data_IF_649927418197
#
_entry.id   IF_649927418197
#
_cell.length_a   1.000
_cell.length_b   1.000
_cell.length_c   1.000
_cell.angle_alpha   90.00
_cell.angle_beta   90.00
_cell.angle_gamma   90.00
#
_symmetry.space_group_name_H-M   'P 1'
#
loop_
_entity.id
_entity.type
_entity.pdbx_description
1 polymer ?
#
# COMPACT_ATOMS: atom_id res chain seq x y z
N UNK A 1 -16.07 27.12 35.82
CA UNK A 1 -14.88 26.38 35.68
C UNK A 1 -13.28 27.62 36.39
N UNK A 2 -12.93 27.04 36.98
CA UNK A 2 -11.29 27.81 37.11
C UNK A 2 -10.92 28.26 36.14
N UNK A 3 -9.81 29.57 36.01
CA UNK A 3 -9.69 29.93 34.41
C UNK A 3 -8.36 28.92 34.56
N UNK A 4 -8.05 27.96 35.39
CA UNK A 4 -7.30 26.87 34.95
C UNK A 4 -7.72 25.91 34.40
N UNK A 5 -9.03 25.51 34.44
CA UNK A 5 -9.36 24.25 34.43
C UNK A 5 -9.74 24.36 32.68
N UNK A 6 -10.32 26.04 32.33
CA UNK A 6 -10.79 26.42 31.14
C UNK A 6 -9.40 26.45 29.70
N UNK A 7 -8.48 26.70 30.55
CA UNK A 7 -7.20 26.73 30.05
C UNK A 7 -6.98 25.41 29.32
N UNK A 8 -6.50 24.76 30.50
CA UNK A 8 -6.39 22.89 29.90
C UNK A 8 -7.66 22.23 29.13
N UNK A 9 -8.45 22.91 29.08
CA UNK A 9 -9.86 22.13 28.35
C UNK A 9 -9.27 22.84 27.17
N UNK A 10 -9.31 24.66 26.85
CA UNK A 10 -8.96 24.68 25.38
C UNK A 10 -7.61 24.44 24.82
N UNK A 11 -6.71 23.65 25.71
CA UNK A 11 -5.25 23.24 24.91
C UNK A 11 -5.62 21.63 24.38
N UNK A 12 -6.67 21.28 25.36
CA UNK A 12 -7.16 19.71 24.66
C UNK A 12 -7.77 19.79 23.67
N UNK A 13 -8.67 20.83 23.12
CA UNK A 13 -9.82 20.82 22.29
C UNK A 13 -8.99 21.25 21.11
N UNK A 14 -8.05 22.52 21.22
CA UNK A 14 -6.94 22.66 20.19
C UNK A 14 -5.89 21.53 19.96
N UNK A 15 -6.00 20.62 20.82
CA UNK A 15 -4.94 19.33 20.08
C UNK A 15 -5.68 18.47 19.24
N UNK A 16 -6.73 18.10 19.51
CA UNK A 16 -7.85 17.19 19.15
C UNK A 16 -8.60 17.71 17.54
N UNK A 17 -8.50 19.52 17.71
CA UNK A 17 -8.69 20.19 16.50
C UNK A 17 -7.31 19.87 15.53
N UNK A 18 -6.22 19.57 15.82
CA UNK A 18 -5.35 19.98 14.93
C UNK A 18 -4.92 18.02 14.90
N UNK A 19 -5.07 17.41 15.68
CA UNK A 19 -5.06 16.00 15.30
C UNK A 19 -6.21 15.58 13.97
N UNK A 20 -7.53 16.21 14.08
CA UNK A 20 -8.66 16.04 12.86
C UNK A 20 -8.15 16.82 11.49
N UNK A 21 -7.59 17.89 11.63
CA UNK A 21 -6.78 18.46 10.70
C UNK A 21 -6.02 17.83 10.11
N UNK A 22 -5.11 17.08 10.57
CA UNK A 22 -3.80 16.12 10.31
C UNK A 22 -4.10 15.05 9.41
N UNK A 23 -5.50 14.38 9.79
CA UNK A 23 -6.51 13.09 9.77
C UNK A 23 -7.03 13.80 8.05
N UNK A 24 -7.24 14.91 7.83
CA UNK A 24 -7.61 15.31 6.52
C UNK A 24 -6.72 15.86 5.82
N UNK A 25 -5.75 16.21 5.67
CA UNK A 25 -4.94 16.35 5.22
C UNK A 25 -3.87 15.21 4.34
N UNK A 26 -4.04 14.15 5.23
CA UNK A 26 -3.51 12.88 5.20
C UNK A 26 -4.20 12.54 4.08
N UNK A 27 -5.27 12.19 4.31
CA UNK A 27 -6.11 11.81 3.09
C UNK A 27 -6.24 12.64 1.79
N UNK A 28 -6.66 13.74 1.73
CA UNK A 28 -5.97 14.47 0.86
C UNK A 28 -4.84 14.62 0.32
N UNK A 29 -3.67 14.04 0.81
CA UNK A 29 -2.59 13.45 0.19
C UNK A 29 -2.45 11.79 -0.46
N UNK A 30 -3.31 11.42 -0.54
CA UNK A 30 -3.16 10.42 -0.60
C UNK A 30 -4.83 10.24 -1.38
N UNK A 31 -5.72 11.03 -1.74
CA UNK A 31 -6.31 11.14 -2.36
C UNK A 31 -5.40 12.47 -3.92
N UNK A 32 -4.98 12.94 -3.80
CA UNK A 32 -3.78 13.42 -4.96
C UNK A 32 -2.74 12.73 -5.03
N UNK A 33 -2.11 11.43 -4.20
CA UNK A 33 -1.41 10.28 -4.62
C UNK A 33 -1.94 9.39 -5.61
N UNK A 34 -3.24 9.29 -5.46
CA UNK A 34 -3.90 8.56 -6.21
C UNK A 34 -4.48 8.95 -7.99
N UNK A 35 -4.90 10.00 -7.14
CA UNK A 35 -5.01 10.70 -8.56
C UNK A 35 -3.94 11.58 -9.58
N UNK A 36 -2.44 11.37 -9.30
CA UNK A 36 -1.54 11.59 -9.97
C UNK A 36 -0.87 10.26 -10.67
N UNK A 37 -1.30 9.59 -10.36
CA UNK A 37 -0.66 7.98 -9.94
C UNK A 37 -1.37 7.44 -11.39
N UNK A 38 -1.10 8.56 -12.60
CA UNK A 38 -1.60 7.68 -14.25
C UNK A 38 -0.89 8.04 -14.87
N UNK A 39 -0.53 7.19 -15.93
CA UNK A 39 0.44 7.35 -16.69
C UNK A 39 0.98 8.54 -17.70
N UNK A 40 0.24 9.47 -17.81
CA UNK A 40 0.71 10.97 -18.14
C UNK A 40 1.08 11.37 -16.85
N UNK A 41 1.08 11.50 -15.73
CA UNK A 41 1.22 12.26 -14.59
C UNK A 41 1.79 11.42 -13.67
N UNK A 42 2.55 10.02 -13.65
CA UNK A 42 3.19 9.16 -13.14
C UNK A 42 4.95 10.29 -12.28
N UNK A 43 5.22 10.37 -13.09
CA UNK A 43 6.55 11.37 -12.89
C UNK A 43 6.46 12.75 -11.96
N UNK A 44 5.06 13.27 -11.91
CA UNK A 44 4.77 14.26 -10.79
C UNK A 44 4.53 13.49 -9.11
N UNK A 45 4.28 12.36 -9.08
CA UNK A 45 3.81 12.12 -8.28
C UNK A 45 5.00 12.08 -6.75
N UNK A 46 6.01 11.41 -7.28
CA UNK A 46 7.00 11.92 -6.06
C UNK A 46 6.89 13.46 -5.53
N UNK A 47 6.94 14.25 -6.35
CA UNK A 47 7.35 15.82 -6.23
C UNK A 47 5.57 16.58 -5.98
N UNK A 48 4.87 16.20 -6.05
CA UNK A 48 3.39 16.18 -5.18
C UNK A 48 3.45 16.01 -3.68
N UNK A 49 3.80 14.53 -3.37
CA UNK A 49 3.55 14.18 -2.70
C UNK A 49 4.40 13.35 -1.13
N UNK A 50 5.37 13.14 -2.10
CA UNK A 50 6.57 12.83 -1.04
C UNK A 50 6.93 13.65 0.01
N UNK A 51 7.50 13.57 0.93
CA UNK A 51 8.54 13.96 1.38
C UNK A 51 10.43 13.86 1.25
N UNK A 52 10.19 14.69 -0.36
CA UNK A 52 11.61 14.60 -0.81
C UNK A 52 13.01 15.32 -0.03
N UNK A 53 12.69 15.91 0.94
CA UNK A 53 13.92 16.69 1.75
C UNK A 53 14.56 15.92 2.68
N UNK A 54 13.44 14.86 2.78
CA UNK A 54 14.10 13.92 3.85
C UNK A 54 14.87 12.26 3.04
N UNK A 55 15.86 12.32 4.00
CA UNK A 55 17.30 11.29 3.30
C UNK A 55 16.93 10.31 3.51
N UNK A 56 16.07 9.64 4.07
CA UNK A 56 15.15 8.46 3.55
C UNK A 56 13.79 8.15 3.49
N UNK A 57 13.27 8.98 2.33
CA UNK A 57 12.06 9.19 1.79
C UNK A 57 12.11 8.01 0.77
N UNK A 58 11.07 6.91 1.13
CA UNK A 58 11.33 5.52 0.46
C UNK A 58 9.76 5.13 -0.01
N UNK A 59 9.63 4.32 -1.34
CA UNK A 59 9.10 3.27 -1.82
C UNK A 59 9.17 2.17 -1.91
N UNK A 60 8.65 1.23 -1.12
CA UNK A 60 8.65 -0.03 -1.57
C UNK A 60 7.51 -0.92 -2.37
N UNK A 61 7.45 -1.53 -3.95
CA UNK A 61 6.18 -1.82 -4.10
C UNK A 61 6.55 -3.39 -3.99
N UNK A 62 5.80 -3.76 -3.50
CA UNK A 62 5.78 -5.13 -3.44
C UNK A 62 6.23 -6.86 -3.99
N UNK A 63 6.90 -6.88 -5.06
CA UNK A 63 7.64 -7.59 -5.36
C UNK A 63 9.00 -7.19 -6.01
N UNK A 64 8.77 -6.01 -6.31
CA UNK A 64 9.72 -4.83 -7.11
C UNK A 64 11.16 -4.75 -6.80
N UNK A 65 10.52 -4.05 -5.18
CA UNK A 65 12.00 -4.17 -4.58
C UNK A 65 11.90 -2.58 -3.47
N UNK A 66 13.01 -1.67 -2.87
CA UNK A 66 12.86 -0.72 -2.17
C UNK A 66 13.63 0.23 -2.69
N UNK A 67 13.16 1.60 -2.96
CA UNK A 67 13.65 2.76 -3.58
C UNK A 67 13.98 3.59 -2.49
N UNK A 68 15.13 3.78 -1.64
CA UNK A 68 15.30 5.31 -0.34
C UNK A 68 16.31 6.01 -1.07
N UNK A 69 15.58 6.90 -0.43
CA UNK A 69 15.76 8.66 -1.06
C UNK A 69 15.68 8.78 -2.21
N UNK A 70 15.11 10.81 -2.14
CA UNK A 70 14.45 11.29 -3.18
C UNK A 70 14.85 11.14 -4.47
N UNK A 71 16.17 10.66 -5.04
CA UNK A 71 16.48 10.66 -6.36
C UNK A 71 16.20 8.74 -6.95
N UNK A 72 16.16 8.00 -5.79
CA UNK A 72 15.47 6.59 -6.21
C UNK A 72 14.12 6.67 -6.34
N UNK A 73 12.94 7.29 -5.38
CA UNK A 73 11.79 7.24 -5.22
C UNK A 73 11.24 8.51 -6.60
N UNK A 74 11.56 9.39 -7.13
CA UNK A 74 11.87 9.83 -8.02
C UNK A 74 12.11 9.25 -9.26
N UNK A 75 13.50 8.68 -9.62
CA UNK A 75 13.39 7.43 -10.88
C UNK A 75 12.47 6.48 -10.79
N UNK A 76 11.94 5.53 -9.38
CA UNK A 76 10.82 4.59 -9.66
C UNK A 76 9.84 5.41 -10.33
N UNK A 77 8.90 6.41 -10.17
CA UNK A 77 8.39 7.03 -10.84
C UNK A 77 8.78 7.59 -11.83
N UNK A 78 8.99 8.17 -12.07
CA UNK A 78 9.59 8.83 -13.63
C UNK A 78 10.19 7.71 -14.82
N UNK A 79 10.52 6.36 -14.14
CA UNK A 79 11.32 5.63 -15.19
C UNK A 79 10.83 4.35 -14.97
N UNK A 80 10.75 3.72 -13.72
CA UNK A 80 10.47 2.38 -13.92
C UNK A 80 9.24 2.29 -13.89
N UNK A 81 8.04 2.45 -13.58
CA UNK A 81 6.73 2.99 -13.33
C UNK A 81 6.28 3.46 -14.67
N UNK A 82 7.06 4.32 -15.94
CA UNK A 82 6.80 4.74 -17.38
C UNK A 82 6.45 4.00 -17.93
N UNK A 83 4.55 4.27 -18.54
CA UNK A 83 4.38 3.61 -19.07
C UNK A 83 3.87 4.63 -20.77
N UNK A 84 3.15 3.38 -21.59
CA UNK A 84 2.62 4.03 -22.82
C UNK A 84 1.21 4.79 -22.24
N UNK A 85 1.31 5.88 -22.64
CA UNK A 85 -0.19 6.28 -22.03
C UNK A 85 -1.45 6.02 -22.59
N UNK A 86 -1.32 6.21 -23.73
CA UNK A 86 -2.48 5.32 -24.82
C UNK A 86 -2.85 3.85 -24.86
N UNK A 87 -4.19 4.08 -23.95
CA UNK A 87 -4.85 2.52 -23.93
C UNK A 87 -4.30 2.21 -22.42
N UNK A 88 -2.98 2.66 -21.92
CA UNK A 88 -3.00 2.32 -20.07
C UNK A 88 -3.57 3.03 -19.13
N UNK A 89 -4.00 2.44 -18.33
CA UNK A 89 -4.96 2.65 -17.07
C UNK A 89 -4.51 2.18 -15.22
N UNK A 90 -4.51 3.15 -14.67
CA UNK A 90 -4.06 2.25 -13.13
C UNK A 90 -5.40 2.98 -13.03
N UNK A 91 -6.04 2.48 -11.69
CA UNK A 91 -6.88 2.76 -10.77
C UNK A 91 -6.99 1.77 -9.36
N UNK A 92 -6.14 2.44 -8.64
CA UNK A 92 -5.99 2.21 -7.47
C UNK A 92 -6.46 2.49 -5.92
N UNK A 93 -7.89 2.44 -6.30
CA UNK A 93 -8.58 3.28 -5.03
C UNK A 93 -8.47 2.63 -3.86
N UNK A 94 -8.56 3.67 -2.82
CA UNK A 94 -8.51 3.99 -1.51
C UNK A 94 -9.44 3.91 -0.60
N UNK A 95 -9.74 2.48 -0.08
CA UNK A 95 -10.83 2.38 0.77
C UNK A 95 -10.19 1.47 2.17
N UNK A 96 -11.19 2.39 3.19
CA UNK A 96 -10.92 1.54 4.57
C UNK A 96 -9.85 2.41 5.03
N UNK A 97 -9.97 3.43 5.05
CA UNK A 97 -8.07 4.21 6.12
C UNK A 97 -8.44 3.92 7.38
N UNK A 98 -7.56 3.61 8.01
CA UNK A 98 -7.19 3.61 9.53
C UNK A 98 -5.83 5.05 9.56
N UNK A 99 -5.95 6.10 10.31
CA UNK A 99 -4.91 7.14 10.23
C UNK A 99 -4.92 7.10 11.87
N UNK A 100 -3.25 6.66 12.05
CA UNK A 100 -2.80 7.16 13.41
C UNK A 100 -1.66 8.71 13.65
N UNK A 101 -1.89 10.10 14.36
CA UNK A 101 -1.45 10.82 14.40
C UNK A 101 -0.50 10.91 15.58
N UNK A 102 0.95 10.99 15.62
CA UNK A 102 1.57 11.04 16.80
C UNK A 102 1.50 12.06 17.93
N UNK A 103 1.11 11.79 19.18
CA UNK A 103 0.95 12.67 19.90
C UNK A 103 1.31 13.76 20.01
N UNK A 104 3.07 14.08 19.08
CA UNK A 104 3.84 15.03 19.21
C UNK A 104 3.25 15.64 17.87
N UNK A 105 2.42 15.40 17.12
CA UNK A 105 1.97 15.61 15.88
C UNK A 105 2.55 16.25 14.60
N UNK A 106 3.95 15.67 14.57
CA UNK A 106 4.89 15.67 13.83
C UNK A 106 4.81 14.56 12.85
N UNK A 107 4.27 13.51 13.19
CA UNK A 107 4.14 11.85 12.32
C UNK A 107 2.71 11.11 12.31
N UNK A 108 2.80 10.54 11.08
CA UNK A 108 1.63 9.80 11.54
C UNK A 108 1.92 8.79 10.48
N UNK A 109 0.67 7.64 10.72
CA UNK A 109 0.83 6.25 10.05
C UNK A 109 -0.73 5.65 9.87
N UNK A 110 -0.52 5.46 8.33
CA UNK A 110 -1.99 5.31 7.93
C UNK A 110 -1.81 3.80 6.94
N UNK A 111 -3.02 3.55 6.78
CA UNK A 111 -3.75 2.15 6.52
C UNK A 111 -4.39 2.05 5.24
N UNK A 112 -4.45 2.04 4.14
CA UNK A 112 -5.88 1.42 2.95
C UNK A 112 -5.56 0.46 2.65
N UNK A 113 -6.93 -0.29 2.57
CA UNK A 113 -7.22 -1.23 1.05
C UNK A 113 -7.17 -0.58 0.09
N UNK A 114 -6.82 -1.66 -0.88
CA UNK A 114 -6.79 -0.63 -2.22
C UNK A 114 -7.42 -1.70 -3.65
N UNK A 115 -8.21 -1.70 -3.77
CA UNK A 115 -8.72 -2.74 -4.96
C UNK A 115 -8.81 -1.59 -6.02
N UNK A 116 -8.18 -2.41 -7.24
CA UNK A 116 -7.83 -1.73 -8.52
C UNK A 116 -7.95 -2.57 -9.53
N UNK A 117 -7.91 -1.86 -10.83
CA UNK A 117 -8.19 -2.34 -12.22
C UNK A 117 -6.77 -1.64 -13.02
N UNK A 118 -6.05 -2.45 -13.73
CA UNK A 118 -5.10 -1.93 -14.28
C UNK A 118 -5.49 -2.43 -15.80
N UNK A 119 -4.99 -1.86 -16.66
CA UNK A 119 -4.81 -1.89 -18.61
C UNK A 119 -3.22 -1.66 -18.54
N UNK A 120 -2.73 -2.45 -19.07
CA UNK A 120 -1.19 -2.67 -19.73
C UNK A 120 -1.14 -2.33 -21.53
N UNK A 121 -0.60 -2.28 -22.04
CA UNK A 121 -0.41 -2.76 -23.46
C UNK A 121 1.12 -3.52 -23.73
N UNK A 122 1.25 -4.20 -24.27
CA UNK A 122 1.80 -4.95 -24.63
C UNK A 122 2.92 -5.05 -25.66
N UNK A 123 4.19 -5.46 -26.32
CA UNK A 123 4.80 -5.08 -27.27
C UNK A 123 4.11 -4.51 -28.36
N UNK A 124 3.07 -5.99 -28.76
CA UNK A 124 2.09 -5.45 -29.88
C UNK A 124 1.14 -4.65 -30.18
N UNK A 125 1.08 -3.75 -29.37
CA UNK A 125 -0.09 -2.80 -28.82
C UNK A 125 -1.15 -3.50 -28.43
N UNK A 126 -1.45 -4.66 -28.01
CA UNK A 126 -2.87 -4.82 -27.24
C UNK A 126 -2.44 -4.53 -26.05
N UNK A 127 -3.64 -4.03 -25.65
CA UNK A 127 -4.09 -3.54 -23.94
C UNK A 127 -4.94 -5.08 -23.53
N UNK A 128 -4.40 -5.25 -22.12
CA UNK A 128 -4.91 -6.57 -21.76
C UNK A 128 -5.66 -5.42 -20.27
N UNK A 129 -6.44 -6.54 -19.88
CA UNK A 129 -7.24 -5.66 -18.54
C UNK A 129 -6.73 -6.52 -17.15
N UNK A 130 -6.58 -6.01 -16.20
CA UNK A 130 -6.76 -7.22 -14.88
C UNK A 130 -6.91 -6.39 -13.61
N UNK A 131 -7.25 -7.78 -12.88
CA UNK A 131 -7.28 -7.53 -11.84
C UNK A 131 -6.30 -6.86 -10.90
N UNK A 132 -6.20 -5.97 -9.63
CA UNK A 132 -4.83 -5.67 -8.88
C UNK A 132 -5.86 -5.15 -7.54
N UNK A 133 -5.50 -5.93 -6.47
CA UNK A 133 -5.56 -5.85 -5.36
C UNK A 133 -4.60 -5.96 -4.15
N UNK A 134 -4.76 -4.97 -3.35
CA UNK A 134 -3.71 -4.53 -2.35
C UNK A 134 -3.79 -3.87 -1.05
N UNK A 135 -2.97 -3.60 -0.74
CA UNK A 135 -3.05 -2.63 0.47
C UNK A 135 -2.07 -1.33 0.37
N UNK A 136 -1.87 -0.42 1.32
CA UNK A 136 -0.94 0.68 1.69
C UNK A 136 -0.68 0.41 3.27
N UNK A 137 0.30 0.68 3.55
CA UNK A 137 0.77 1.25 4.42
C UNK A 137 2.01 2.55 4.43
N UNK A 138 1.62 3.94 5.10
CA UNK A 138 2.28 4.79 4.76
C UNK A 138 2.68 5.77 6.04
N UNK A 139 3.88 6.36 6.25
CA UNK A 139 4.74 7.13 7.29
C UNK A 139 4.89 8.13 6.65
N UNK A 140 3.92 9.36 6.83
CA UNK A 140 3.58 10.56 7.05
C UNK A 140 4.96 11.72 7.72
N UNK A 141 5.29 12.31 7.24
CA UNK A 141 5.65 13.52 8.38
C UNK A 141 5.52 15.04 7.41
N UNK A 142 5.57 15.74 8.31
CA UNK A 142 5.58 16.94 8.30
C UNK A 142 6.63 17.66 7.73
N UNK A 143 7.00 18.10 5.61
CA UNK A 143 7.79 18.96 5.37
C UNK A 143 7.54 20.53 5.27
N UNK A 144 8.02 21.52 5.93
CA UNK A 144 7.66 23.00 5.87
C UNK A 144 6.23 22.98 6.04
N UNK A 145 5.71 22.18 6.83
CA UNK A 145 4.71 22.66 7.74
C UNK A 145 3.49 22.15 7.06
N UNK A 146 3.39 21.19 5.54
CA UNK A 146 2.74 20.49 5.11
C UNK A 146 3.34 18.70 5.31
N UNK A 147 2.08 18.09 5.17
CA UNK A 147 1.90 16.81 5.20
C UNK A 147 2.22 15.77 4.30
N UNK A 148 3.53 15.10 4.15
CA UNK A 148 3.83 14.29 2.75
C UNK A 148 4.65 12.85 3.24
N UNK A 149 4.32 12.27 2.57
CA UNK A 149 4.35 10.73 2.22
C UNK A 149 5.87 10.41 2.78
N UNK A 150 6.17 10.00 3.38
CA UNK A 150 7.68 9.37 4.24
C UNK A 150 8.14 8.46 3.74
N UNK A 151 7.38 7.45 3.94
CA UNK A 151 7.79 6.10 3.64
C UNK A 151 6.39 5.81 3.13
N UNK A 152 6.44 4.72 2.16
CA UNK A 152 5.49 3.92 1.78
C UNK A 152 5.07 2.44 1.19
N UNK A 153 4.64 1.30 1.59
CA UNK A 153 4.61 0.27 0.90
C UNK A 153 3.45 0.17 0.29
N UNK A 154 3.32 -0.61 -1.04
CA UNK A 154 2.56 -1.02 -1.09
C UNK A 154 2.47 -2.39 -1.51
N UNK A 155 1.45 -3.07 -0.72
CA UNK A 155 1.59 -4.75 -0.86
C UNK A 155 0.65 -5.25 -1.30
N UNK A 156 0.82 -5.63 -3.01
CA UNK A 156 -0.11 -6.94 -3.77
C UNK A 156 -0.58 -7.66 -2.76
N UNK A 157 -2.13 -7.94 -2.72
CA UNK A 157 -2.75 -8.98 -2.75
C UNK A 157 -2.47 -10.03 -4.01
N UNK A 158 -3.22 -9.80 -4.71
CA UNK A 158 -2.98 -10.67 -6.02
C UNK A 158 -3.38 -9.48 -6.94
N UNK A 159 -2.66 -10.16 -8.22
CA UNK A 159 -2.76 -9.40 -9.49
C UNK A 159 -2.83 -10.72 -10.87
N UNK A 160 -4.32 -10.49 -11.31
CA UNK A 160 -4.82 -11.44 -12.34
C UNK A 160 -5.33 -10.71 -13.72
N UNK A 161 -5.44 -11.38 -14.35
CA UNK A 161 -5.81 -11.05 -15.35
C UNK A 161 -7.54 -10.97 -15.15
N UNK A 162 -7.93 -10.12 -16.54
CA UNK A 162 -10.04 -10.19 -16.24
C UNK A 162 -10.15 -11.25 -16.13
N UNK A 163 -10.04 -12.12 -17.40
CA UNK A 163 -10.92 -13.28 -17.55
C UNK A 163 -10.38 -14.34 -16.65
N UNK A 164 -9.63 -13.99 -15.57
CA UNK A 164 -8.95 -15.59 -14.55
C UNK A 164 -9.67 -14.69 -13.41
N UNK A 165 -9.87 -16.02 -12.44
CA UNK A 165 -10.12 -15.59 -10.86
C UNK A 165 -9.02 -15.58 -10.71
N UNK A 166 -8.74 -14.70 -9.24
CA UNK A 166 -7.55 -14.63 -8.85
C UNK A 166 -7.22 -16.15 -7.55
N UNK A 167 -8.53 -17.15 -8.13
CA UNK A 167 -8.08 -18.39 -7.63
C UNK A 167 -7.45 -18.95 -8.40
N UNK A 168 -7.23 -19.06 -9.64
CA UNK A 168 -6.92 -19.92 -11.02
C UNK A 168 -5.24 -19.30 -11.11
N UNK A 169 -4.79 -17.99 -10.96
CA UNK A 169 -3.45 -17.37 -11.49
C UNK A 169 -2.69 -16.70 -9.89
N UNK A 170 -3.48 -17.08 -9.34
CA UNK A 170 -2.52 -17.35 -7.58
C UNK A 170 -0.66 -17.27 -7.70
N UNK A 171 -0.43 -17.97 -8.88
CA UNK A 171 0.90 -18.35 -9.19
C UNK A 171 1.78 -17.66 -9.73
N UNK A 172 0.76 -16.76 -10.71
CA UNK A 172 1.00 -15.81 -11.60
C UNK A 172 1.18 -14.38 -11.27
N UNK A 173 1.11 -14.13 -9.71
CA UNK A 173 1.27 -12.93 -9.43
C UNK A 173 2.69 -11.73 -9.52
N UNK A 174 3.40 -12.72 -9.22
CA UNK A 174 5.17 -12.24 -9.48
C UNK A 174 5.37 -11.56 -10.65
N UNK A 175 4.78 -10.12 -10.75
CA UNK A 175 5.38 -9.84 -12.28
C UNK A 175 6.66 -8.57 -11.69
N UNK A 176 7.52 -8.83 -10.79
CA UNK A 176 8.24 -7.91 -10.41
C UNK A 176 8.98 -7.35 -11.69
N UNK A 177 9.79 -6.94 -11.61
CA UNK A 177 10.51 -6.11 -12.50
C UNK A 177 11.43 -7.38 -13.12
N UNK A 178 11.96 -7.99 -13.86
CA UNK A 178 12.52 -8.78 -14.87
C UNK A 178 14.28 -8.13 -14.42
N UNK A 179 15.04 -7.33 -14.18
CA UNK A 179 15.61 -6.80 -13.85
C UNK A 179 15.92 -5.70 -12.38
N UNK A 180 17.33 -6.03 -11.72
CA UNK A 180 17.42 -4.58 -10.83
C UNK A 180 17.93 -3.52 -11.16
N UNK A 181 16.73 -2.34 -11.19
CA UNK A 181 17.08 -1.04 -11.46
C UNK A 181 17.73 -0.20 -10.74
N UNK A 182 18.71 0.39 -11.89
CA UNK A 182 19.47 1.74 -10.77
C UNK A 182 18.50 2.26 -9.57
N UNK A 183 19.44 2.51 -8.49
CA UNK A 183 18.86 2.63 -7.11
C UNK A 183 17.59 2.06 -6.74
N UNK A 184 17.14 0.89 -6.81
CA UNK A 184 16.85 -0.02 -6.46
C UNK A 184 17.86 -0.49 -5.04
N UNK A 185 17.63 -0.19 -4.12
CA UNK A 185 18.67 -0.24 -3.17
C UNK A 185 18.66 -1.74 -2.27
N UNK A 186 17.38 -2.15 -2.14
CA UNK A 186 17.30 -3.19 -1.08
C UNK A 186 16.30 -4.38 -2.00
N UNK A 187 16.31 -5.54 -1.54
CA UNK A 187 15.28 -6.78 -1.72
C UNK A 187 14.02 -6.29 -1.13
N UNK A 188 12.89 -6.49 -1.78
CA UNK A 188 11.85 -6.35 -0.57
C UNK A 188 12.28 -7.14 0.55
N UNK A 189 11.11 -6.69 1.51
CA UNK A 189 11.30 -6.65 3.12
C UNK A 189 10.86 -7.71 3.22
N UNK A 190 9.16 -7.64 2.95
CA UNK A 190 8.37 -8.93 2.98
C UNK A 190 7.39 -9.03 1.37
N UNK A 191 7.09 -9.95 1.37
CA UNK A 191 5.85 -10.40 0.48
C UNK A 191 5.13 -11.58 0.07
N UNK A 192 3.90 -11.60 1.18
CA UNK A 192 3.10 -12.59 1.17
C UNK A 192 1.70 -12.34 0.47
N UNK A 193 1.52 -12.90 -0.96
CA UNK A 193 0.60 -12.55 -2.36
C UNK A 193 -0.28 -13.81 -1.34
N UNK A 194 -1.45 -13.18 -1.52
CA UNK A 194 -2.87 -14.65 -1.63
C UNK A 194 -2.13 -15.66 -2.37
N UNK A 195 -2.04 -16.84 -2.20
CA UNK A 195 -2.31 -18.10 -2.31
C UNK A 195 -3.63 -19.06 -1.62
N UNK A 196 -4.19 -19.81 -2.80
CA UNK A 196 -5.41 -21.13 -1.93
C UNK A 196 -4.74 -21.68 -1.05
N UNK A 197 -3.77 -22.10 -0.50
CA UNK A 197 -3.17 -23.42 -0.09
C UNK A 197 -2.55 -22.71 1.58
N UNK A 198 -2.21 -21.55 1.98
CA UNK A 198 -2.11 -21.47 3.11
C UNK A 198 -3.10 -20.05 3.33
N UNK A 199 -3.51 -19.93 5.03
CA UNK A 199 -3.95 -19.02 5.60
C UNK A 199 -3.24 -17.67 5.48
N UNK A 200 -4.36 -16.38 4.81
CA UNK A 200 -4.27 -15.15 4.51
C UNK A 200 -3.73 -14.38 6.00
N UNK A 201 -2.73 -13.94 6.02
CA UNK A 201 -2.24 -13.37 6.69
C UNK A 201 -2.85 -11.71 7.04
N UNK A 202 -3.58 -11.35 7.57
CA UNK A 202 -4.03 -10.18 7.67
C UNK A 202 -2.81 -8.18 7.59
N UNK A 203 -1.62 -8.54 6.48
CA UNK A 203 -1.17 -7.08 6.40
C UNK A 203 -1.88 -6.50 5.58
N UNK A 204 -1.06 -5.02 5.33
CA UNK A 204 -0.56 -4.70 6.71
C UNK A 204 -1.59 -4.56 8.02
N UNK A 205 -0.78 -4.47 9.06
CA UNK A 205 -1.60 -4.17 10.20
C UNK A 205 -2.06 -3.19 10.07
N UNK A 206 -3.17 -2.95 11.31
CA UNK A 206 -3.46 -1.24 11.46
C UNK A 206 -2.62 -0.57 12.16
N UNK A 207 -2.12 1.18 11.93
CA UNK A 207 -1.33 1.66 12.82
C UNK A 207 -2.17 1.54 14.45
N UNK A 208 -1.13 1.53 15.39
CA UNK A 208 -2.01 1.70 16.77
C UNK A 208 -1.24 3.48 17.24
N UNK A 209 -2.72 3.88 18.28
CA UNK A 209 -1.79 5.22 18.67
C UNK A 209 -0.20 5.27 19.57
N UNK A 210 0.39 6.48 18.70
CA UNK A 210 1.64 6.36 18.92
C UNK A 210 2.44 8.02 20.00
N UNK A 211 3.35 8.24 20.71
CA UNK A 211 3.62 9.66 20.97
C UNK A 211 4.43 10.49 20.03
N UNK A 212 5.32 9.53 19.51
CA UNK A 212 6.78 9.76 18.58
C UNK A 212 7.04 8.42 18.02
N UNK A 213 7.19 9.06 16.90
CA UNK A 213 7.96 8.46 15.63
C UNK A 213 9.12 7.33 16.31
N UNK A 214 8.84 6.32 16.21
CA UNK A 214 9.86 5.23 16.30
C UNK A 214 10.35 4.23 15.53
N UNK A 215 11.11 3.82 15.21
CA UNK A 215 11.20 2.25 14.07
C UNK A 215 11.21 2.73 12.83
N UNK A 216 11.10 1.56 12.46
CA UNK A 216 10.73 1.28 10.97
C UNK A 216 8.91 1.30 10.44
N UNK A 217 8.75 1.21 9.16
CA UNK A 217 7.52 1.17 8.71
C UNK A 217 7.28 0.20 8.48
N UNK A 218 8.34 -1.29 8.58
CA UNK A 218 7.46 -2.39 8.41
C UNK A 218 7.83 -2.87 9.80
N UNK A 219 8.21 -2.31 11.29
CA UNK A 219 7.68 -2.73 12.37
C UNK A 219 6.68 -3.16 12.49
N UNK A 220 6.13 -1.45 12.48
CA UNK A 220 5.06 -1.26 13.09
C UNK A 220 3.62 -2.01 11.98
N UNK A 221 3.96 -2.22 10.38
CA UNK A 221 3.40 -2.46 9.31
C UNK A 221 3.08 -4.24 8.95
N UNK A 222 3.74 -4.65 9.75
CA UNK A 222 4.20 -6.10 9.92
C UNK A 222 3.61 -6.76 11.51
N UNK A 223 3.95 -5.31 12.40
CA UNK A 223 3.56 -5.89 13.55
C UNK A 223 3.66 -7.24 14.76
N UNK A 224 4.01 -7.18 15.98
CA UNK A 224 4.37 -8.42 16.56
C UNK A 224 2.39 -9.32 16.47
N UNK A 225 2.06 -9.50 15.35
CA UNK A 225 1.28 -9.81 14.84
C UNK A 225 0.71 -11.94 15.17
N UNK A 226 1.54 -12.27 15.17
CA UNK A 226 1.31 -13.85 15.10
C UNK A 226 0.61 -14.51 16.69
N UNK A 227 1.07 -13.21 17.86
CA UNK A 227 1.48 -13.72 19.11
C UNK A 227 -0.28 -13.31 19.52
N UNK A 228 -0.65 -11.73 18.99
CA UNK A 228 -2.08 -11.58 19.26
C UNK A 228 -3.20 -11.69 18.13
N UNK A 229 -3.45 -12.46 17.26
CA UNK A 229 -4.03 -12.91 16.97
C UNK A 229 -4.22 -14.44 15.99
N UNK A 230 -2.92 -15.32 16.14
CA UNK A 230 -2.50 -16.51 16.02
C UNK A 230 -1.97 -17.04 17.34
N UNK A 231 -2.31 -17.60 18.50
CA UNK A 231 -1.84 -18.13 18.75
C UNK A 231 -1.58 -19.71 18.17
N UNK A 232 -0.17 -19.95 17.90
CA UNK A 232 -0.11 -21.12 17.29
C UNK A 232 0.29 -21.02 16.02
N UNK A 233 0.85 -22.28 15.20
CA UNK A 233 1.06 -22.49 13.69
C UNK A 233 0.12 -22.64 13.42
N UNK A 234 -0.91 -21.36 12.84
CA UNK A 234 -2.05 -21.53 11.86
C UNK A 234 -1.34 -21.23 10.37
N UNK A 235 -0.15 -20.89 9.96
CA UNK A 235 0.64 -20.54 8.87
C UNK A 235 -0.08 -21.82 7.48
N UNK A 236 0.13 -23.29 8.25
CA UNK A 236 -0.15 -24.08 7.28
C UNK A 236 -1.58 -24.75 7.43
N UNK A 237 -2.58 -24.01 7.03
CA UNK A 237 -3.74 -24.76 7.37
C UNK A 237 -3.71 -26.29 6.77
N UNK A 238 -3.95 -27.42 7.84
CA UNK A 238 -4.04 -28.70 7.39
C UNK A 238 -5.78 -29.33 6.42
N UNK A 239 -6.48 -27.87 5.68
CA UNK A 239 -7.64 -27.94 4.81
C UNK A 239 -7.35 -28.59 3.64
N UNK A 240 -8.25 -29.49 3.56
CA UNK A 240 -8.24 -30.55 2.51
C UNK A 240 -9.87 -29.34 1.95
N UNK A 241 -9.68 -29.15 0.38
CA UNK A 241 -10.98 -29.23 -0.39
C UNK A 241 -11.95 -30.00 -0.28
N UNK A 242 -13.02 -29.91 0.26
CA UNK A 242 -14.40 -30.24 -0.20
C UNK A 242 -14.33 -31.82 -1.12
N UNK A 243 -13.90 -31.62 -2.48
CA UNK A 243 -13.74 -32.58 -3.24
C UNK A 243 -12.51 -32.93 -4.26
N UNK A 244 -11.45 -32.60 -3.11
CA UNK A 244 -9.82 -33.17 -3.75
C UNK A 244 -9.69 -32.30 -5.08
N UNK A 245 -10.27 -31.45 -5.40
CA UNK A 245 -10.14 -30.54 -6.63
C UNK A 245 -9.06 -29.67 -6.49
N UNK A 246 -8.09 -29.79 -7.71
CA UNK A 246 -6.88 -28.46 -7.17
C UNK A 246 -8.09 -26.80 -6.79
N UNK A 247 -7.09 -25.62 -6.24
CA UNK A 247 -7.69 -24.76 -6.36
C UNK A 247 -8.22 -24.46 -7.55
N UNK A 248 -9.26 -23.41 -7.65
CA UNK A 248 -9.48 -22.84 -8.79
C UNK A 248 -10.95 -23.90 -9.73
N UNK A 249 -10.44 -24.73 -9.62
CA UNK A 249 -11.84 -25.79 -10.53
C UNK A 249 -12.67 -25.66 -9.68
N UNK A 250 -14.03 -24.89 -10.11
CA UNK A 250 -15.47 -25.02 -9.52
C UNK A 250 -16.14 -25.91 -10.61
N UNK A 251 -16.02 -27.30 -10.30
CA UNK A 251 -16.93 -28.32 -11.34
C UNK A 251 -18.33 -27.85 -11.37
N UNK A 252 -18.96 -27.07 -12.54
CA UNK A 252 -20.28 -26.28 -12.69
C UNK A 252 -20.35 -24.89 -12.06
N UNK A 253 -19.40 -24.40 -12.45
CA UNK A 253 -19.29 -22.76 -12.50
C UNK A 253 -20.27 -22.52 -14.00
N UNK A 254 -22.02 -22.16 -13.73
CA UNK A 254 -22.37 -22.05 -15.44
C UNK A 254 -21.78 -20.70 -16.09
N UNK A 255 -20.90 -20.29 -15.58
CA UNK A 255 -20.16 -18.94 -16.68
C UNK A 255 -18.60 -19.85 -16.89
N UNK A 256 -18.80 -21.24 -16.94
CA UNK A 256 -17.78 -21.62 -17.70
C UNK A 256 -17.85 -22.29 -19.46
N UNK A 257 -19.03 -21.96 -19.83
CA UNK A 257 -19.76 -22.58 -20.85
C UNK A 257 -20.34 -21.36 -22.03
N UNK A 258 -19.76 -20.01 -21.13
CA UNK A 258 -20.02 -18.60 -22.11
C UNK A 258 -18.55 -18.15 -22.61
#
# INVERSE_FOLDING_TARGET
LEHKEMEALLQSCQRELERLQAVNEIQKIMGRYEVVHNPLTMWRTPIDCFALTMPDVSMEVSDWGVWVGAEAVQYLFGTVMKEEPVGTMFIHTLATPVIEVAGDGQTAKGTWHSPGFETQVDAQRVPHGFWCWGSYSVDFIKENGAWKIWHMKWWRTFRCDYYKSWTDCWQDIMTGPPKRHQFQTEPITFFHPYDTLTAREPFPVNPKPYETYTGTMMDWAMGEFKDEYFPGDTATSKFEFAHGKKPGVIENNPSADL
#
